data_IF_818292053566
#
_entry.id   IF_818292053566
#
_cell.length_a   1.000
_cell.length_b   1.000
_cell.length_c   1.000
_cell.angle_alpha   90.00
_cell.angle_beta   90.00
_cell.angle_gamma   90.00
#
_symmetry.space_group_name_H-M   'P 1'
#
loop_
_entity.id
_entity.type
_entity.pdbx_description
1 polymer ?
#
# COMPACT_ATOMS: atom_id res chain seq x y z
N UNK A 1 19.12 13.54 -15.57
CA UNK A 1 18.32 14.17 -14.62
C UNK A 1 17.63 13.41 -13.51
N UNK A 2 17.42 14.31 -12.55
CA UNK A 2 16.89 13.59 -11.41
C UNK A 2 15.74 13.08 -11.64
N UNK A 3 15.44 12.04 -11.13
CA UNK A 3 14.13 11.02 -10.96
C UNK A 3 13.34 11.49 -10.35
N UNK A 4 11.83 11.55 -10.52
CA UNK A 4 11.39 12.44 -9.85
C UNK A 4 9.92 11.24 -9.52
N UNK A 5 10.26 11.10 -8.33
CA UNK A 5 8.95 9.88 -7.60
C UNK A 5 8.01 10.20 -6.47
N UNK A 6 6.70 9.97 -6.86
CA UNK A 6 5.67 10.43 -6.16
C UNK A 6 5.15 9.62 -5.79
N UNK A 7 4.40 9.72 -4.12
CA UNK A 7 3.64 8.75 -3.60
C UNK A 7 1.96 9.74 -3.83
N UNK A 8 1.07 8.75 -3.78
CA UNK A 8 -0.30 9.05 -4.16
C UNK A 8 -0.90 7.83 -3.15
N UNK A 9 -1.85 8.56 -2.03
CA UNK A 9 -2.60 7.89 -1.10
C UNK A 9 -4.12 8.14 -1.43
N UNK A 10 -4.76 7.25 -1.66
CA UNK A 10 -6.07 6.99 -2.16
C UNK A 10 -6.69 6.58 -0.25
N UNK A 11 -7.47 8.24 -0.43
CA UNK A 11 -8.87 7.94 0.68
C UNK A 11 -10.23 8.46 0.71
N UNK A 12 -11.02 7.12 0.40
CA UNK A 12 -12.17 7.24 0.31
C UNK A 12 -13.17 8.11 1.48
N UNK A 13 -14.09 8.92 1.20
CA UNK A 13 -15.04 9.51 2.40
C UNK A 13 -15.54 8.17 3.05
N UNK A 14 -16.44 7.79 2.40
CA UNK A 14 -17.17 6.16 2.75
C UNK A 14 -17.02 5.07 2.19
N UNK A 15 -16.72 3.87 2.66
CA UNK A 15 -16.73 2.81 2.26
C UNK A 15 -18.17 1.66 2.69
N UNK A 16 -18.22 0.75 1.93
CA UNK A 16 -19.08 0.38 1.88
C UNK A 16 -19.00 -1.12 3.19
N UNK A 17 -17.49 -1.66 3.20
CA UNK A 17 -17.17 -2.64 4.21
C UNK A 17 -17.20 -2.05 5.58
N UNK A 18 -16.96 -0.73 5.61
CA UNK A 18 -16.75 -0.06 6.85
C UNK A 18 -16.84 1.40 6.77
N UNK A 19 -18.56 1.76 6.71
CA UNK A 19 -18.42 3.26 7.04
C UNK A 19 -17.67 4.08 7.75
N UNK A 20 -17.05 5.11 7.19
CA UNK A 20 -15.82 6.00 7.74
C UNK A 20 -14.60 5.81 8.76
N UNK A 21 -14.27 4.26 7.83
CA UNK A 21 -13.26 3.45 8.44
C UNK A 21 -12.23 4.54 8.63
N UNK A 22 -12.06 4.77 7.15
CA UNK A 22 -10.74 6.00 7.20
C UNK A 22 -10.60 7.08 8.20
N UNK A 23 -11.57 7.42 8.79
CA UNK A 23 -12.03 8.61 9.71
C UNK A 23 -11.70 7.89 11.46
N UNK A 24 -11.84 6.76 11.38
CA UNK A 24 -11.77 6.10 13.21
C UNK A 24 -10.58 7.04 13.78
N UNK A 25 -10.54 7.13 14.79
CA UNK A 25 -9.74 7.20 15.85
C UNK A 25 -9.16 6.27 16.41
N UNK A 26 -7.30 6.21 16.37
CA UNK A 26 -6.81 4.55 16.98
C UNK A 26 -6.10 6.09 17.93
N UNK A 27 -6.27 5.74 19.67
CA UNK A 27 -5.95 6.25 20.48
C UNK A 27 -5.93 7.61 20.29
N UNK A 28 -7.09 8.20 19.94
CA UNK A 28 -6.85 10.15 19.40
C UNK A 28 -7.04 10.37 18.55
N UNK A 29 -6.24 9.36 17.73
CA UNK A 29 -5.47 10.11 16.27
C UNK A 29 -6.44 9.48 14.89
N UNK A 30 -6.82 10.78 14.06
CA UNK A 30 -7.62 9.61 13.01
C UNK A 30 -6.69 8.77 12.20
N UNK A 31 -7.38 7.56 11.64
CA UNK A 31 -6.45 6.54 11.00
C UNK A 31 -5.88 7.36 10.20
N UNK A 32 -6.26 7.70 9.16
CA UNK A 32 -5.68 8.54 7.73
C UNK A 32 -4.17 9.76 8.57
N UNK A 33 -4.20 9.91 9.51
CA UNK A 33 -3.15 10.94 10.04
C UNK A 33 -2.15 9.99 10.60
N UNK A 34 -2.34 9.06 11.14
CA UNK A 34 -1.25 8.24 11.22
C UNK A 34 -0.44 7.57 10.15
N UNK A 35 -0.77 7.21 9.01
CA UNK A 35 0.13 6.89 7.87
C UNK A 35 0.70 8.11 7.10
N UNK A 36 -0.46 9.40 6.74
CA UNK A 36 0.19 10.74 5.86
C UNK A 36 0.88 11.22 6.57
N UNK A 37 1.15 11.19 7.70
CA UNK A 37 2.13 11.93 9.34
C UNK A 37 3.92 10.91 8.75
N UNK A 38 3.59 9.83 8.50
CA UNK A 38 5.17 8.82 8.42
C UNK A 38 5.45 9.21 6.64
N UNK A 39 4.29 9.58 5.89
CA UNK A 39 4.67 9.48 4.59
C UNK A 39 5.07 10.74 4.13
N UNK A 40 5.00 12.11 5.19
CA UNK A 40 5.55 13.51 4.82
C UNK A 40 6.80 13.36 5.28
N UNK A 41 7.39 12.16 6.04
CA UNK A 41 8.87 12.40 6.23
C UNK A 41 9.59 11.26 5.50
N UNK A 42 8.94 10.41 4.15
CA UNK A 42 9.35 10.11 3.44
C UNK A 42 10.25 10.68 2.06
N UNK A 43 11.33 9.75 1.18
CA UNK A 43 12.03 10.80 0.38
C UNK A 43 11.20 10.72 -0.84
N UNK A 44 10.11 11.13 -1.04
CA UNK A 44 8.88 11.65 -2.37
C UNK A 44 9.28 13.13 -2.53
N UNK A 45 9.59 13.26 -4.28
CA UNK A 45 9.29 14.46 -4.32
C UNK A 45 8.28 15.38 -4.60
N UNK A 46 7.30 14.64 -4.63
CA UNK A 46 5.88 15.19 -4.24
C UNK A 46 4.87 13.81 -3.62
N UNK A 47 3.89 14.76 -2.88
CA UNK A 47 2.58 13.29 -2.22
C UNK A 47 1.64 13.69 -2.38
N UNK A 48 0.66 12.85 -3.16
CA UNK A 48 -0.57 13.49 -3.89
C UNK A 48 -1.29 13.04 -2.83
N UNK A 49 -2.84 13.46 -2.52
CA UNK A 49 -3.99 12.68 -1.58
C UNK A 49 -5.31 12.62 -2.46
N UNK A 50 -5.34 11.45 -3.02
CA UNK A 50 -6.71 11.37 -3.85
C UNK A 50 -7.80 11.10 -3.02
N UNK A 51 -9.11 12.57 -2.57
CA UNK A 51 -10.13 12.14 -1.66
C UNK A 51 -11.24 12.69 -2.57
N UNK A 52 -12.40 12.44 -1.95
CA UNK A 52 -13.76 13.30 -1.66
C UNK A 52 -13.93 13.94 -0.57
N UNK A 53 -13.51 13.77 0.38
CA UNK A 53 -13.61 14.20 1.64
C UNK A 53 -13.18 15.96 1.89
N UNK A 54 -13.71 16.85 2.42
CA UNK A 54 -13.21 18.09 2.77
C UNK A 54 -12.41 18.40 4.33
N UNK A 55 -12.14 17.12 5.00
CA UNK A 55 -11.86 16.92 5.82
C UNK A 55 -10.02 16.69 5.37
N UNK A 56 -9.85 15.50 4.53
CA UNK A 56 -8.70 15.95 4.05
C UNK A 56 -7.99 16.64 3.05
N UNK A 57 -8.91 17.08 2.57
CA UNK A 57 -8.14 18.87 1.79
C UNK A 57 -7.72 20.07 2.60
N UNK A 58 -8.76 19.52 3.59
CA UNK A 58 -7.90 20.41 4.72
C UNK A 58 -6.44 20.13 5.03
N UNK A 59 -6.78 19.04 5.38
CA UNK A 59 -5.24 18.29 6.21
C UNK A 59 -4.57 18.65 5.21
N UNK A 60 -4.58 18.11 4.23
CA UNK A 60 -3.60 18.47 3.01
C UNK A 60 -2.95 20.07 2.57
N UNK A 61 -3.85 21.00 2.58
CA UNK A 61 -3.44 22.74 2.90
C UNK A 61 -2.88 22.74 3.75
N UNK A 62 -2.90 22.17 5.09
CA UNK A 62 -2.44 22.69 6.26
C UNK A 62 -1.16 22.16 6.38
N UNK A 63 -0.33 20.67 5.59
CA UNK A 63 0.68 19.76 5.60
C UNK A 63 1.14 19.92 4.16
N UNK A 64 0.84 21.22 3.32
CA UNK A 64 1.80 20.95 1.94
C UNK A 64 1.71 20.34 0.73
N UNK A 65 0.73 19.50 1.32
CA UNK A 65 0.26 18.00 -0.10
C UNK A 65 -0.56 18.53 -0.78
N UNK A 66 -0.50 17.92 -1.65
CA UNK A 66 -1.24 17.88 -3.38
C UNK A 66 -2.55 17.09 -3.00
N UNK A 67 -3.81 18.06 -2.67
CA UNK A 67 -4.96 17.58 -3.05
C UNK A 67 -5.63 17.30 -4.25
N UNK A 68 -6.02 15.69 -4.62
CA UNK A 68 -6.31 15.44 -5.90
C UNK A 68 -8.06 15.55 -5.16
N UNK A 69 -9.14 16.15 -5.75
CA UNK A 69 -10.56 15.75 -5.85
C UNK A 69 -10.72 14.31 -6.47
N UNK A 70 -11.12 13.50 -5.88
CA UNK A 70 -11.78 12.25 -6.25
C UNK A 70 -12.81 12.25 -7.42
N UNK A 71 -12.82 11.26 -8.88
CA UNK A 71 -13.88 11.92 -9.62
C UNK A 71 -14.81 10.63 -8.97
N UNK A 72 -16.05 10.72 -9.54
CA UNK A 72 -17.14 10.31 -9.15
C UNK A 72 -17.09 9.03 -9.45
N UNK A 73 -16.99 8.40 -10.36
CA UNK A 73 -16.48 7.33 -10.98
C UNK A 73 -15.32 6.00 -9.88
N UNK A 74 -14.43 6.94 -9.61
CA UNK A 74 -13.66 6.77 -9.12
C UNK A 74 -13.62 6.07 -7.07
N UNK A 75 -14.78 6.70 -6.84
CA UNK A 75 -15.31 6.61 -5.83
C UNK A 75 -16.56 5.33 -5.44
N UNK A 76 -16.73 4.91 -6.71
CA UNK A 76 -17.76 3.58 -6.83
C UNK A 76 -16.54 2.11 -6.74
N UNK A 77 -17.50 1.27 -5.58
CA UNK A 77 -16.76 0.09 -5.16
C UNK A 77 -16.22 -0.34 -6.00
N UNK A 78 -16.63 -0.81 -7.40
CA UNK A 78 -16.12 -0.87 -8.84
C UNK A 78 -14.73 -0.74 -9.27
N UNK A 79 -14.34 0.76 -8.81
CA UNK A 79 -13.21 1.14 -8.98
C UNK A 79 -12.12 0.46 -8.02
N UNK A 80 -10.65 -0.02 -8.69
CA UNK A 80 -10.14 -0.88 -7.89
C UNK A 80 -8.40 0.54 -8.07
N UNK A 81 -7.63 -0.55 -7.36
CA UNK A 81 -5.99 0.35 -7.12
C UNK A 81 -5.70 0.65 -8.44
N UNK A 82 -5.64 -0.29 -9.49
CA UNK A 82 -5.08 0.00 -10.87
C UNK A 82 -6.14 1.34 -11.43
N UNK A 83 -7.66 1.02 -11.35
CA UNK A 83 -8.01 1.83 -12.30
C UNK A 83 -7.67 3.71 -11.64
N UNK A 84 -7.31 3.85 -10.46
CA UNK A 84 -6.64 4.90 -9.49
C UNK A 84 -5.64 5.28 -9.93
N UNK A 85 -4.54 4.75 -10.03
CA UNK A 85 -3.08 4.73 -10.83
C UNK A 85 -2.92 4.69 -12.10
N UNK A 86 -4.26 4.26 -13.09
CA UNK A 86 -4.21 5.03 -14.16
C UNK A 86 -5.03 6.15 -14.77
N UNK A 87 -5.75 6.73 -13.72
CA UNK A 87 -6.43 8.04 -13.71
C UNK A 87 -5.32 8.94 -13.54
N UNK A 88 -4.33 8.31 -12.22
CA UNK A 88 -3.59 9.65 -12.01
C UNK A 88 -1.75 9.35 -12.54
N UNK A 89 -1.80 8.42 -13.61
CA UNK A 89 -0.49 8.43 -13.80
C UNK A 89 -0.87 9.69 -15.73
N UNK A 90 -2.09 10.34 -16.04
CA UNK A 90 -2.69 11.12 -17.20
C UNK A 90 -2.13 12.23 -16.35
N UNK A 91 -2.26 12.33 -15.04
CA UNK A 91 -2.57 13.95 -14.39
C UNK A 91 -1.44 14.04 -14.01
N UNK A 92 -0.70 13.56 -13.37
CA UNK A 92 0.89 13.53 -12.41
C UNK A 92 2.28 13.01 -13.95
N UNK A 93 2.94 13.65 -13.99
CA UNK A 93 3.78 13.39 -14.25
C UNK A 93 4.98 13.21 -13.55
N UNK A 94 5.27 11.55 -13.38
CA UNK A 94 6.86 11.31 -12.52
C UNK A 94 6.97 10.12 -13.53
N UNK A 95 8.70 9.89 -12.96
CA UNK A 95 9.20 8.66 -13.14
C UNK A 95 9.10 7.08 -12.70
N UNK A 96 8.60 7.62 -11.29
CA UNK A 96 8.09 5.99 -10.37
C UNK A 96 6.80 6.53 -9.36
N UNK A 97 6.25 5.84 -9.26
CA UNK A 97 4.53 6.02 -8.51
C UNK A 97 4.62 5.05 -7.78
N UNK A 98 4.00 5.63 -5.96
CA UNK A 98 3.64 4.52 -4.79
C UNK A 98 2.06 4.58 -4.87
N UNK A 99 1.90 3.87 -4.85
CA UNK A 99 0.55 3.64 -4.03
C UNK A 99 0.42 3.65 -2.95
N UNK A 100 0.23 3.55 -1.81
CA UNK A 100 -0.30 3.89 -0.34
C UNK A 100 -1.18 3.78 0.49
N UNK A 101 -1.77 2.71 0.85
CA UNK A 101 -2.84 2.39 1.78
C UNK A 101 -3.00 3.04 3.51
N UNK A 102 -3.88 3.94 3.64
CA UNK A 102 -4.14 3.87 4.93
C UNK A 102 -4.49 2.94 6.08
N UNK A 103 -4.82 1.88 5.28
CA UNK A 103 -5.37 0.76 6.23
C UNK A 103 -3.94 -0.16 6.54
N UNK A 104 -2.81 0.12 6.12
CA UNK A 104 -1.56 -0.08 6.61
C UNK A 104 -1.15 1.24 7.29
N UNK A 105 -1.44 1.39 8.69
CA UNK A 105 -1.00 2.27 9.41
C UNK A 105 0.47 1.81 10.05
N UNK A 106 0.96 0.68 10.28
CA UNK A 106 2.26 0.01 10.58
C UNK A 106 3.19 0.12 10.26
N UNK A 107 3.51 0.84 8.31
CA UNK A 107 4.42 0.82 8.14
C UNK A 107 5.38 1.49 8.43
N UNK A 108 7.04 1.83 8.22
CA UNK A 108 7.52 2.73 8.81
C UNK A 108 8.12 3.03 7.77
N UNK A 109 8.53 4.68 8.17
CA UNK A 109 9.51 5.44 7.52
C UNK A 109 10.56 4.76 6.82
N UNK A 110 11.24 3.99 7.49
CA UNK A 110 12.02 3.07 7.16
C UNK A 110 11.83 2.03 5.75
N UNK A 111 10.67 1.63 6.13
CA UNK A 111 10.10 0.77 4.98
C UNK A 111 9.64 1.53 3.54
N UNK A 112 8.96 2.80 3.90
CA UNK A 112 8.95 3.28 2.47
C UNK A 112 9.65 3.77 2.19
N UNK A 113 11.29 4.18 2.76
CA UNK A 113 12.54 4.66 1.89
C UNK A 113 12.82 3.56 1.64
N UNK A 114 13.06 2.62 2.43
CA UNK A 114 13.76 1.15 1.72
C UNK A 114 13.37 0.97 0.22
N UNK A 115 11.79 1.09 -0.10
CA UNK A 115 11.12 0.98 -0.65
C UNK A 115 11.38 1.49 -2.22
N UNK A 116 11.36 3.32 -2.06
CA UNK A 116 11.50 4.08 -2.55
C UNK A 116 13.03 3.93 -3.19
N UNK A 117 14.16 4.00 -2.87
CA UNK A 117 16.02 3.57 -3.00
C UNK A 117 15.47 2.54 -3.80
N UNK A 118 15.64 1.18 -3.78
CA UNK A 118 15.23 -0.10 -4.06
C UNK A 118 14.65 -0.24 -5.70
N UNK A 119 13.40 0.73 -5.85
CA UNK A 119 12.68 0.93 -7.08
C UNK A 119 13.69 1.44 -8.20
N UNK A 120 14.37 2.89 -7.73
CA UNK A 120 14.72 3.82 -8.39
C UNK A 120 16.12 3.52 -8.46
N UNK A 121 16.69 2.65 -7.56
CA UNK A 121 18.33 2.08 -8.20
C UNK A 121 18.54 0.69 -8.92
N UNK A 122 17.48 -0.41 -8.60
CA UNK A 122 17.55 -1.83 -9.28
C UNK A 122 16.71 -1.55 -10.71
N UNK A 123 17.97 -1.81 -11.87
CA UNK A 123 17.32 -1.28 -13.30
C UNK A 123 16.75 -2.94 -13.49
N UNK A 124 17.33 -4.12 -12.85
CA UNK A 124 16.55 -5.45 -13.37
C UNK A 124 14.76 -5.43 -12.75
N UNK A 125 14.25 -4.71 -11.97
CA UNK A 125 12.81 -4.36 -11.81
C UNK A 125 12.28 -3.69 -12.30
N UNK A 126 11.04 -3.81 -12.61
CA UNK A 126 10.00 -2.42 -13.28
C UNK A 126 8.93 -2.08 -12.00
N UNK A 127 8.91 -2.93 -10.89
CA UNK A 127 7.53 -2.43 -9.88
C UNK A 127 8.12 -3.57 -8.53
N UNK A 128 7.63 -2.69 -7.43
CA UNK A 128 7.98 -3.06 -6.19
C UNK A 128 6.49 -3.39 -5.08
N UNK A 129 6.34 -4.42 -4.40
CA UNK A 129 4.99 -4.84 -3.25
C UNK A 129 5.52 -5.17 -2.19
N UNK A 130 4.95 -4.56 -1.20
CA UNK A 130 5.06 -5.41 0.58
C UNK A 130 4.45 -6.39 0.26
N UNK A 131 5.05 -7.44 0.87
CA UNK A 131 4.46 -8.59 1.06
C UNK A 131 5.25 -9.57 2.60
N UNK A 132 4.64 -10.33 2.92
CA UNK A 132 4.82 -11.36 4.20
C UNK A 132 4.93 -12.85 3.40
N UNK A 133 6.29 -13.50 3.97
CA UNK A 133 6.40 -14.80 3.39
C UNK A 133 5.44 -16.08 4.81
N UNK A 134 4.97 -16.41 4.38
CA UNK A 134 4.23 -17.62 5.25
C UNK A 134 4.95 -19.25 5.13
N UNK A 135 5.61 -19.73 6.17
CA UNK A 135 5.82 -20.77 6.43
C UNK A 135 5.14 -22.12 6.55
N UNK A 136 4.52 -22.81 6.00
CA UNK A 136 3.15 -23.41 6.14
C UNK A 136 3.22 -24.50 5.30
N UNK A 137 2.06 -25.42 5.11
CA UNK A 137 1.37 -26.12 4.34
C UNK A 137 0.23 -25.87 3.69
N UNK A 138 -0.25 -25.30 2.47
CA UNK A 138 -0.83 -24.95 1.85
C UNK A 138 -1.41 -25.60 0.52
N UNK A 139 -2.96 -25.61 0.94
CA UNK A 139 -3.69 -26.55 -0.06
C UNK A 139 -4.31 -25.66 -0.68
N UNK A 140 -4.82 -26.17 -2.29
CA UNK A 140 -5.63 -25.47 -3.26
C UNK A 140 -6.19 -26.06 -3.73
N UNK A 141 -8.12 -26.17 -3.72
CA UNK A 141 -8.50 -26.89 -4.72
C UNK A 141 -8.38 -28.22 -4.46
N UNK A 142 -8.02 -28.59 -3.18
CA UNK A 142 -7.83 -30.03 -2.76
C UNK A 142 -6.61 -30.59 -2.60
N UNK A 143 -5.61 -29.83 -3.23
CA UNK A 143 -4.13 -30.24 -3.38
C UNK A 143 -3.45 -29.03 -3.04
N UNK A 144 -1.76 -30.30 -2.19
CA UNK A 144 -1.30 -29.21 -1.52
C UNK A 144 -0.30 -28.27 -2.77
N UNK A 145 0.22 -27.06 -2.92
CA UNK A 145 0.58 -26.55 -3.51
C UNK A 145 2.57 -26.52 -3.36
N UNK A 146 2.68 -26.51 -1.82
CA UNK A 146 4.07 -25.72 -1.52
C UNK A 146 4.44 -27.42 -1.09
N UNK A 147 4.07 -28.64 -0.60
CA UNK A 147 4.80 -29.30 0.02
C UNK A 147 4.37 -31.13 -0.85
N UNK A 148 4.86 -32.28 -0.50
CA UNK A 148 4.44 -33.88 -1.12
C UNK A 148 4.34 -33.90 0.32
N UNK A 149 2.85 -34.53 0.50
CA UNK A 149 2.34 -35.24 1.72
C UNK A 149 3.54 -36.38 2.43
N UNK A 150 3.96 -37.03 0.93
CA UNK A 150 4.47 -38.29 1.58
C UNK A 150 6.05 -37.85 2.20
N UNK A 151 6.67 -36.90 1.65
CA UNK A 151 7.59 -36.27 2.49
C UNK A 151 7.85 -35.98 3.76
N UNK A 152 6.36 -34.65 3.74
CA UNK A 152 6.25 -34.04 4.67
C UNK A 152 7.34 -33.11 5.67
N UNK A 153 8.14 -32.17 5.30
CA UNK A 153 8.86 -31.36 5.60
C UNK A 153 8.10 -30.83 7.31
N UNK A 154 9.08 -30.55 7.56
CA UNK A 154 8.46 -29.39 8.82
C UNK A 154 7.99 -28.21 8.39
N UNK A 155 7.19 -27.35 9.03
CA UNK A 155 6.43 -26.75 8.15
C UNK A 155 7.54 -25.19 7.97
N UNK A 156 8.11 -24.59 8.69
CA UNK A 156 9.04 -23.71 8.86
C UNK A 156 10.38 -23.99 7.48
N UNK A 157 10.46 -25.49 6.95
CA UNK A 157 10.82 -25.58 5.56
C UNK A 157 10.45 -26.16 4.64
N UNK A 158 8.98 -25.81 4.95
CA UNK A 158 8.11 -25.44 3.39
C UNK A 158 8.59 -24.70 2.86
N UNK A 159 7.82 -24.49 1.20
CA UNK A 159 8.48 -23.65 0.49
C UNK A 159 7.28 -22.47 1.31
N UNK A 160 8.02 -21.02 1.16
CA UNK A 160 6.96 -20.28 1.60
C UNK A 160 5.85 -19.65 0.46
N UNK A 161 4.52 -19.43 1.07
CA UNK A 161 3.71 -18.64 0.20
C UNK A 161 3.62 -17.03 0.36
N UNK A 162 3.79 -16.49 -0.38
CA UNK A 162 4.05 -14.79 -0.54
C UNK A 162 3.05 -13.83 -0.24
N UNK A 163 2.35 -13.67 0.22
CA UNK A 163 0.61 -12.88 0.68
C UNK A 163 1.47 -11.20 0.65
N UNK A 164 0.90 -10.21 -0.42
CA UNK A 164 1.19 -9.38 -0.76
C UNK A 164 -0.03 -8.77 0.86
N UNK A 165 0.90 -7.52 1.03
CA UNK A 165 0.35 -6.87 2.38
C UNK A 165 -0.56 -5.84 1.97
N UNK A 166 -0.94 -5.30 1.15
CA UNK A 166 -1.52 -4.26 0.39
C UNK A 166 -1.01 -3.25 0.75
N UNK A 167 -0.34 -2.66 1.48
CA UNK A 167 -0.09 -1.41 1.81
C UNK A 167 0.76 -0.66 1.29
N UNK A 168 1.86 -1.03 0.20
CA UNK A 168 2.27 -0.22 -0.72
C UNK A 168 2.61 -0.67 -1.64
N UNK A 169 2.33 0.06 -3.51
CA UNK A 169 2.74 -0.21 -4.84
C UNK A 169 3.90 0.33 -5.39
N UNK A 170 4.74 0.44 -5.57
CA UNK A 170 5.49 1.24 -6.32
C UNK A 170 5.76 0.77 -7.79
N UNK A 171 5.56 1.06 -8.86
CA UNK A 171 6.13 1.10 -10.38
C UNK A 171 6.74 2.00 -11.09
N UNK A 172 7.35 1.46 -11.84
CA UNK A 172 8.11 2.59 -13.14
C UNK A 172 7.28 2.98 -14.05
N UNK A 173 6.71 4.35 -14.51
CA UNK A 173 6.08 4.69 -15.41
C UNK A 173 6.24 4.08 -16.76
N UNK A 174 7.28 3.82 -17.33
CA UNK A 174 7.30 3.07 -18.54
C UNK A 174 6.50 1.61 -18.46
N UNK A 175 6.44 0.91 -17.13
CA UNK A 175 6.01 0.08 -16.94
C UNK A 175 4.31 -0.31 -16.70
N UNK A 176 3.92 1.15 -16.22
CA UNK A 176 2.57 1.61 -15.75
C UNK A 176 1.60 1.91 -17.24
N UNK A 177 2.78 2.74 -17.81
CA UNK A 177 2.11 2.81 -19.01
C UNK A 177 1.65 2.01 -20.04
N UNK A 178 2.39 0.48 -20.10
CA UNK A 178 2.68 -0.65 -20.84
C UNK A 178 1.36 -1.26 -20.24
N UNK A 179 1.51 -1.78 -18.86
CA UNK A 179 0.90 -3.27 -18.43
C UNK A 179 -0.85 -2.40 -17.70
N UNK A 180 -0.92 -0.94 -17.65
CA UNK A 180 -2.20 -0.43 -16.67
C UNK A 180 -2.66 -1.14 -15.41
N UNK A 181 -1.28 -1.59 -15.20
CA UNK A 181 -1.29 -2.44 -13.95
C UNK A 181 -0.20 -1.87 -12.89
N UNK A 182 -0.72 -1.98 -11.69
CA UNK A 182 0.42 -1.49 -10.22
C UNK A 182 1.19 -2.25 -9.97
N UNK A 183 1.31 -3.80 -11.09
CA UNK A 183 2.49 -4.56 -10.67
C UNK A 183 2.72 -4.91 -12.26
N UNK A 184 4.27 -4.62 -12.41
CA UNK A 184 5.34 -4.61 -13.69
C UNK A 184 5.21 -6.58 -14.09
N UNK A 185 5.94 -6.39 -14.79
CA UNK A 185 6.40 -7.99 -15.45
C UNK A 185 7.54 -8.35 -14.48
N UNK A 186 8.58 -7.36 -13.86
CA UNK A 186 9.79 -7.79 -12.80
C UNK A 186 9.26 -7.46 -11.62
N UNK A 187 8.46 -7.63 -10.61
CA UNK A 187 7.85 -6.93 -9.84
C UNK A 187 9.48 -7.89 -8.30
N UNK A 188 9.65 -6.61 -7.24
CA UNK A 188 10.40 -6.94 -6.67
C UNK A 188 9.30 -7.26 -5.49
N UNK A 189 9.70 -8.48 -4.32
CA UNK A 189 8.42 -8.72 -3.12
C UNK A 189 9.58 -8.16 -2.14
N UNK A 190 8.85 -6.53 -1.55
CA UNK A 190 9.68 -7.00 -0.36
C UNK A 190 8.91 -7.01 0.98
N UNK A 191 9.93 -7.95 1.96
CA UNK A 191 9.18 -8.43 3.07
C UNK A 191 9.59 -7.68 3.69
N UNK A 192 8.55 -7.30 4.58
CA UNK A 192 7.64 -6.10 5.71
C UNK A 192 8.59 -6.74 6.98
N UNK A 193 8.58 -5.92 8.16
CA UNK A 193 9.04 -6.30 9.32
C UNK A 193 8.09 -6.58 10.00
N UNK A 194 7.62 -7.71 11.18
CA UNK A 194 6.92 -7.91 11.94
C UNK A 194 5.88 -6.86 12.42
N UNK A 195 4.75 -6.75 12.29
CA UNK A 195 3.64 -5.54 12.41
C UNK A 195 3.55 -4.92 11.19
N UNK A 196 4.13 -4.44 10.40
CA UNK A 196 4.02 -3.98 9.50
C UNK A 196 3.55 -4.35 8.54
N UNK A 197 3.08 -5.60 8.36
CA UNK A 197 2.08 -6.68 7.39
C UNK A 197 0.64 -6.57 8.13
N UNK A 198 0.18 -5.37 9.20
CA UNK A 198 -0.95 -5.17 9.48
C UNK A 198 -1.64 -4.39 8.56
N UNK A 199 -2.95 -4.73 7.99
CA UNK A 199 -4.10 -4.57 7.27
C UNK A 199 -5.56 -4.18 7.84
N UNK A 200 -5.87 -3.53 7.70
CA UNK A 200 -7.10 -3.18 8.67
C UNK A 200 -8.81 -3.55 7.90
N UNK A 201 -9.08 -4.62 8.09
CA UNK A 201 -10.32 -4.63 7.44
C UNK A 201 -11.33 -4.93 7.65
N UNK A 202 -11.48 -5.53 9.51
CA UNK A 202 -12.07 -5.52 9.84
C UNK A 202 -11.84 -4.76 11.45
N UNK A 203 -13.13 -4.70 12.46
CA UNK A 203 -12.73 -4.37 13.74
C UNK A 203 -11.69 -5.42 15.09
N UNK A 204 -11.50 -6.49 14.92
CA UNK A 204 -10.36 -7.09 15.38
C UNK A 204 -9.23 -6.30 14.99
N UNK A 205 -9.29 -6.27 13.47
CA UNK A 205 -7.60 -4.94 13.51
C UNK A 205 -7.59 -4.18 13.95
N UNK A 206 -8.65 -3.21 13.90
CA UNK A 206 -8.17 -2.13 15.17
C UNK A 206 -8.56 -2.00 16.50
N UNK A 207 -9.39 -3.46 16.85
CA UNK A 207 -8.71 -3.17 18.44
C UNK A 207 -7.56 -3.81 18.36
N UNK A 208 -6.94 -4.63 17.94
CA UNK A 208 -5.50 -4.99 17.93
C UNK A 208 -4.76 -3.60 17.85
N UNK A 209 -4.86 -2.86 16.66
CA UNK A 209 -3.92 -2.17 16.55
C UNK A 209 -3.94 -0.47 17.34
N UNK A 210 -5.24 -0.59 18.28
CA UNK A 210 -5.32 0.25 18.94
C UNK A 210 -4.46 -0.38 20.66
N UNK A 211 -4.65 -1.40 20.94
CA UNK A 211 -3.49 -2.75 21.81
C UNK A 211 -2.32 -2.28 22.04
N UNK A 212 -1.82 -2.26 20.46
CA UNK A 212 -0.32 -2.30 20.26
C UNK A 212 0.08 -0.83 20.05
N UNK A 213 -0.67 0.12 19.96
CA UNK A 213 -0.41 1.57 20.08
C UNK A 213 -0.69 2.24 20.90
N UNK A 214 -1.44 1.46 21.87
CA UNK A 214 -1.35 2.39 23.59
C UNK A 214 0.47 2.44 24.20
N UNK A 215 0.87 3.91 24.43
CA UNK A 215 1.55 4.20 25.10
C UNK A 215 1.37 4.19 26.93
#
# INVERSE_FOLDING_TARGET
MKTKTVAIIPIKKNSKRGPGKNFVKINNVPLYEILLKKVIKCNFDEIYVDSDSEVIKKFCKKNGLFYLKRLPKLALDSANGNDLLNYHHKIIKADNYFQLFITSPLMSVNTINKCIKILKQNKKIDSILTCKSIYSWFWFKGKPINYKPKVLPRSQDAKPVVIETTGLYGIKEKSLKKRKCRIGKKPFFFEVPNHEDLDLDNKEDFEYLSYITKK
#
